data_IF_599532108721
#
_entry.id   IF_599532108721
#
_cell.length_a   1.000
_cell.length_b   1.000
_cell.length_c   1.000
_cell.angle_alpha   90.00
_cell.angle_beta   90.00
_cell.angle_gamma   90.00
#
_symmetry.space_group_name_H-M   'P 1'
#
loop_
_entity.id
_entity.type
_entity.pdbx_description
1 polymer ?
#
# COMPACT_ATOMS: atom_id res chain seq x y z
N UNK A 1 46.26 -44.61 -4.54
CA UNK A 1 45.50 -43.89 -6.37
C UNK A 1 44.41 -43.55 -5.00
N UNK A 2 44.49 -42.47 -5.32
CA UNK A 2 42.94 -41.05 -4.89
C UNK A 2 43.67 -39.84 -4.73
N UNK A 3 43.28 -38.90 -6.01
CA UNK A 3 42.85 -37.47 -5.52
C UNK A 3 43.11 -36.97 -7.16
N UNK A 4 41.64 -36.67 -7.90
CA UNK A 4 41.40 -35.79 -8.15
C UNK A 4 40.00 -35.20 -8.41
N UNK A 5 39.66 -34.83 -7.36
CA UNK A 5 38.37 -33.86 -7.29
C UNK A 5 38.53 -32.83 -8.18
N UNK A 6 37.73 -32.72 -9.12
CA UNK A 6 37.33 -31.47 -10.20
C UNK A 6 36.69 -31.19 -9.42
N UNK A 7 36.61 -29.86 -8.67
CA UNK A 7 35.83 -28.87 -8.34
C UNK A 7 35.27 -27.90 -8.78
N UNK A 8 34.73 -27.65 -9.92
CA UNK A 8 34.10 -27.12 -10.38
C UNK A 8 33.57 -25.69 -9.68
N UNK A 9 34.96 -24.80 -10.35
CA UNK A 9 34.38 -23.66 -9.71
C UNK A 9 33.65 -22.65 -10.42
N UNK A 10 32.41 -23.08 -9.99
CA UNK A 10 31.03 -21.59 -10.39
C UNK A 10 31.84 -20.21 -10.72
N UNK A 11 31.24 -19.84 -11.82
CA UNK A 11 31.65 -18.63 -11.99
C UNK A 11 30.90 -17.31 -11.67
N UNK A 12 32.06 -16.69 -10.86
CA UNK A 12 31.69 -15.46 -10.19
C UNK A 12 30.79 -14.29 -10.91
N UNK A 13 29.66 -13.88 -10.50
CA UNK A 13 29.10 -12.91 -11.25
C UNK A 13 29.32 -11.30 -10.21
N UNK A 14 30.18 -10.65 -10.71
CA UNK A 14 30.21 -9.16 -9.91
C UNK A 14 28.83 -8.46 -9.22
N UNK A 15 27.70 -8.73 -10.72
CA UNK A 15 26.57 -7.70 -10.41
C UNK A 15 25.55 -8.86 -11.01
N UNK A 16 24.74 -8.55 -10.68
CA UNK A 16 23.01 -9.37 -10.79
C UNK A 16 22.53 -8.12 -12.38
N UNK A 17 22.73 -8.78 -14.07
CA UNK A 17 22.12 -7.73 -14.63
C UNK A 17 20.87 -8.42 -14.82
N UNK A 18 20.11 -7.09 -14.98
CA UNK A 18 18.68 -7.06 -15.05
C UNK A 18 18.35 -7.58 -16.86
N UNK A 19 19.09 -7.79 -17.81
CA UNK A 19 19.02 -8.26 -19.66
C UNK A 19 17.23 -9.11 -19.22
N UNK A 20 16.96 -8.32 -20.34
CA UNK A 20 15.23 -8.79 -20.95
C UNK A 20 14.39 -8.03 -19.27
N UNK A 21 14.75 -7.76 -18.38
CA UNK A 21 13.82 -6.78 -17.64
C UNK A 21 13.77 -5.33 -17.13
N UNK A 22 14.67 -4.80 -18.50
CA UNK A 22 15.08 -3.38 -18.14
C UNK A 22 14.19 -2.38 -18.47
N UNK A 23 12.94 -3.47 -19.68
CA UNK A 23 11.63 -2.58 -19.94
C UNK A 23 10.42 -3.36 -18.88
N UNK A 24 10.65 -4.07 -18.33
CA UNK A 24 9.44 -4.38 -17.74
C UNK A 24 8.89 -3.55 -16.52
N UNK A 25 7.78 -3.58 -17.16
CA UNK A 25 6.73 -2.80 -16.11
C UNK A 25 6.53 -2.93 -14.81
N UNK A 26 5.76 -4.19 -14.46
CA UNK A 26 6.16 -5.70 -13.90
C UNK A 26 6.78 -5.17 -12.59
N UNK A 27 8.23 -5.01 -13.46
CA UNK A 27 9.22 -5.06 -12.17
C UNK A 27 10.16 -3.69 -11.91
N UNK A 28 9.64 -2.74 -12.20
CA UNK A 28 9.46 -1.77 -12.21
C UNK A 28 8.79 -0.94 -10.91
N UNK A 29 7.35 -1.40 -11.37
CA UNK A 29 6.39 -1.43 -10.27
C UNK A 29 6.71 -2.22 -9.29
N UNK A 30 7.38 -3.42 -8.75
CA UNK A 30 7.31 -4.28 -7.77
C UNK A 30 9.33 -3.39 -6.84
N UNK A 31 9.89 -2.68 -7.72
CA UNK A 31 11.05 -2.35 -7.17
C UNK A 31 10.27 -0.87 -6.97
N UNK A 32 9.99 -0.25 -7.40
CA UNK A 32 9.20 1.11 -6.50
C UNK A 32 8.25 0.85 -5.47
N UNK A 33 7.30 -0.31 -5.38
CA UNK A 33 6.70 -0.69 -3.84
C UNK A 33 7.61 -1.17 -2.80
N UNK A 34 8.95 -2.06 -3.17
CA UNK A 34 9.47 -2.39 -2.31
C UNK A 34 10.42 -1.23 -1.55
N UNK A 35 10.80 0.30 -2.09
CA UNK A 35 11.10 1.37 -1.94
C UNK A 35 10.41 1.74 -1.04
N UNK A 36 9.20 2.31 -1.80
CA UNK A 36 7.93 2.55 -0.79
C UNK A 36 7.42 2.56 0.36
N UNK A 37 7.80 1.35 0.68
CA UNK A 37 7.29 0.42 2.01
C UNK A 37 8.34 0.39 3.23
N UNK A 38 9.92 0.43 2.31
CA UNK A 38 10.96 0.68 3.75
C UNK A 38 10.95 1.55 3.57
N UNK A 39 10.23 2.81 2.98
CA UNK A 39 10.26 4.05 3.62
C UNK A 39 9.56 4.25 4.36
N UNK A 40 8.26 3.75 4.05
CA UNK A 40 6.78 3.88 5.00
C UNK A 40 7.37 3.10 6.89
N UNK A 41 7.73 2.26 6.59
CA UNK A 41 8.50 1.46 7.69
C UNK A 41 9.18 2.13 8.49
N UNK A 42 10.09 2.76 7.64
CA UNK A 42 10.86 3.80 8.53
C UNK A 42 10.65 5.06 9.46
N UNK A 43 9.51 5.82 8.63
CA UNK A 43 8.47 6.47 8.67
C UNK A 43 7.01 6.50 9.89
N UNK A 44 7.13 5.04 9.99
CA UNK A 44 6.18 4.49 10.52
C UNK A 44 6.59 3.36 11.87
N UNK A 45 8.15 4.00 12.41
CA UNK A 45 8.57 3.16 13.16
C UNK A 45 8.33 2.70 14.75
N UNK A 46 7.90 2.04 14.92
CA UNK A 46 7.26 1.07 16.56
C UNK A 46 5.21 1.46 15.78
N UNK A 47 5.00 1.83 15.05
CA UNK A 47 3.28 1.36 15.08
C UNK A 47 3.44 -0.21 14.04
N UNK A 48 2.42 -0.44 14.68
CA UNK A 48 1.83 -1.89 14.20
C UNK A 48 1.16 -1.26 12.60
N UNK A 49 1.32 -1.05 11.85
CA UNK A 49 0.67 -0.65 10.77
C UNK A 49 0.91 -0.69 9.24
N UNK A 50 0.78 -1.33 8.53
CA UNK A 50 1.28 -1.39 7.20
C UNK A 50 0.62 -0.08 5.96
N UNK A 51 1.19 0.14 4.82
CA UNK A 51 1.13 1.35 3.69
C UNK A 51 -0.43 1.28 3.81
N UNK A 52 -1.01 0.13 3.09
CA UNK A 52 -2.52 0.15 2.60
C UNK A 52 -3.32 0.09 3.56
N UNK A 53 -2.92 -0.20 4.72
CA UNK A 53 -3.70 -0.06 6.21
C UNK A 53 -4.36 1.07 6.88
N UNK A 54 -3.33 2.12 6.65
CA UNK A 54 -3.27 3.68 6.95
C UNK A 54 -4.23 4.36 5.81
N UNK A 55 -4.11 3.90 4.45
CA UNK A 55 -4.93 4.39 3.46
C UNK A 55 -6.63 3.64 3.91
N UNK A 56 -6.76 2.88 4.39
CA UNK A 56 -7.99 2.53 5.00
C UNK A 56 -8.36 3.69 6.31
N UNK A 57 -7.23 3.49 7.20
CA UNK A 57 -7.46 4.84 8.34
C UNK A 57 -7.88 6.14 7.86
N UNK A 58 -6.80 6.72 6.39
CA UNK A 58 -7.29 7.78 6.27
C UNK A 58 -8.41 8.14 5.13
N UNK A 59 -9.00 6.98 4.69
CA UNK A 59 -10.48 6.91 4.05
C UNK A 59 -11.78 6.63 4.99
N UNK A 60 -11.14 6.26 6.17
CA UNK A 60 -12.38 6.78 6.90
C UNK A 60 -12.49 7.72 7.30
N UNK A 61 -11.41 8.59 7.89
CA UNK A 61 -11.44 9.62 8.47
C UNK A 61 -12.11 10.71 7.19
N UNK A 62 -11.60 10.75 6.01
CA UNK A 62 -12.17 11.20 5.18
C UNK A 62 -13.61 11.24 4.74
N UNK A 63 -14.05 10.16 4.82
CA UNK A 63 -15.74 9.57 4.56
C UNK A 63 -16.32 9.08 5.75
N UNK A 64 -16.08 9.76 6.95
CA UNK A 64 -17.21 8.88 8.01
C UNK A 64 -18.69 8.22 7.88
N UNK A 65 -19.13 7.04 8.20
CA UNK A 65 -19.71 6.10 7.56
C UNK A 65 -19.59 5.30 6.21
N UNK A 66 -18.57 5.99 5.81
CA UNK A 66 -18.19 5.04 4.66
C UNK A 66 -18.86 3.35 4.46
N UNK A 67 -18.89 2.79 3.51
CA UNK A 67 -19.66 0.96 3.73
C UNK A 67 -17.99 0.55 3.78
N UNK A 68 -17.98 -0.79 4.57
CA UNK A 68 -16.57 -0.93 4.41
C UNK A 68 -16.41 -2.43 2.75
N UNK A 69 -17.59 -2.55 2.19
CA UNK A 69 -17.08 -3.12 1.01
C UNK A 69 -16.87 -2.31 -0.17
N UNK A 70 -17.12 -1.09 -0.48
CA UNK A 70 -16.93 -0.12 -0.88
C UNK A 70 -15.38 0.03 -0.57
N UNK A 71 -14.64 0.40 0.29
CA UNK A 71 -13.44 0.64 1.04
C UNK A 71 -12.81 -0.65 -0.05
N UNK A 72 -13.12 -1.91 -0.03
CA UNK A 72 -12.78 -3.26 -0.12
C UNK A 72 -12.59 -3.10 -1.29
N UNK A 73 -13.60 -2.99 -2.00
CA UNK A 73 -13.43 -2.74 -3.74
C UNK A 73 -12.65 -1.64 -4.08
N UNK A 74 -12.70 -0.16 -3.52
CA UNK A 74 -11.82 0.77 -3.79
C UNK A 74 -10.30 0.64 -3.88
N UNK A 75 -9.69 0.13 -3.07
CA UNK A 75 -8.72 -0.29 -2.88
C UNK A 75 -8.07 -1.71 -3.10
N UNK A 76 -8.85 -2.06 -3.77
CA UNK A 76 -8.69 -3.65 -4.03
C UNK A 76 -8.23 -4.84 -2.86
N UNK A 77 -8.18 -4.74 -2.27
CA UNK A 77 -8.42 -5.34 -0.70
C UNK A 77 -9.43 -6.38 -0.85
N UNK A 78 -9.18 -8.07 -0.41
CA UNK A 78 -10.25 -8.96 -0.48
C UNK A 78 -10.85 -8.92 0.57
N UNK A 79 -12.37 -8.99 0.15
CA UNK A 79 -13.22 -8.49 1.65
C UNK A 79 -12.62 -9.46 2.90
N UNK A 80 -12.44 -10.53 3.06
CA UNK A 80 -12.20 -11.34 3.97
C UNK A 80 -10.72 -10.68 4.85
N UNK A 81 -9.65 -10.08 3.69
CA UNK A 81 -8.41 -9.06 4.70
C UNK A 81 -8.70 -7.80 5.41
N UNK A 82 -10.39 -6.96 4.47
CA UNK A 82 -10.23 -5.86 5.08
C UNK A 82 -11.28 -6.39 6.24
N UNK A 83 -12.09 -7.20 6.02
CA UNK A 83 -12.82 -7.55 7.34
C UNK A 83 -12.09 -7.68 8.89
N UNK A 84 -10.98 -8.77 8.48
CA UNK A 84 -9.72 -8.93 9.62
C UNK A 84 -9.20 -7.48 10.08
N UNK A 85 -8.97 -6.90 9.09
CA UNK A 85 -8.13 -5.57 8.96
C UNK A 85 -9.13 -4.53 10.07
N UNK A 86 -10.70 -4.14 9.74
CA UNK A 86 -11.74 -3.58 10.37
C UNK A 86 -11.31 -4.08 11.89
N UNK A 87 -11.71 -5.40 11.86
CA UNK A 87 -11.79 -6.15 13.52
C UNK A 87 -10.27 -5.54 14.13
N UNK A 88 -9.30 -5.66 13.58
CA UNK A 88 -7.98 -5.14 14.31
C UNK A 88 -8.55 -3.60 14.54
N UNK A 89 -8.68 -2.93 14.08
CA UNK A 89 -8.73 -1.45 14.15
C UNK A 89 -9.96 -1.08 15.11
N UNK A 90 -10.69 -2.04 15.11
CA UNK A 90 -12.12 -2.15 16.13
C UNK A 90 -11.43 -2.49 17.67
N UNK A 91 -10.62 -3.10 17.91
CA UNK A 91 -10.07 -4.03 18.98
C UNK A 91 -8.94 -3.01 19.65
N UNK A 92 -8.33 -2.30 18.91
CA UNK A 92 -7.16 -0.85 19.05
C UNK A 92 -8.00 -0.06 19.21
N UNK A 93 -9.02 0.02 19.43
CA UNK A 93 -10.44 0.96 19.66
C UNK A 93 -10.11 2.14 18.68
N UNK A 94 -9.41 2.50 17.57
CA UNK A 94 -9.21 3.18 16.31
C UNK A 94 -10.90 3.00 15.16
N UNK A 95 -11.50 2.45 14.99
CA UNK A 95 -12.38 1.96 14.29
C UNK A 95 -13.39 1.53 14.81
N UNK A 96 -14.92 2.42 15.18
CA UNK A 96 -15.95 1.67 14.97
C UNK A 96 -17.15 0.95 14.06
N UNK A 97 -17.93 0.25 14.05
CA UNK A 97 -18.64 -0.23 13.19
C UNK A 97 -19.60 -0.18 13.77
N UNK A 98 -20.61 0.39 12.54
CA UNK A 98 -22.12 0.72 12.54
C UNK A 98 -23.11 -0.03 11.67
N UNK A 99 -23.96 -1.35 11.99
CA UNK A 99 -25.12 -1.46 11.07
C UNK A 99 -26.21 -0.62 11.36
N UNK A 100 -25.95 -0.09 10.12
CA UNK A 100 -27.83 0.94 9.92
C UNK A 100 -29.02 -0.10 9.74
N UNK A 101 -30.03 0.46 10.26
CA UNK A 101 -31.21 -0.55 10.95
C UNK A 101 -31.73 -0.75 9.47
N UNK A 102 -32.01 0.15 8.45
CA UNK A 102 -32.68 0.36 7.43
C UNK A 102 -32.16 -0.68 6.32
N UNK A 103 -30.61 -1.30 6.40
CA UNK A 103 -29.81 -2.03 5.71
C UNK A 103 -28.79 -2.91 6.34
N UNK A 104 -29.10 -3.75 7.29
CA UNK A 104 -28.79 -4.67 8.22
C UNK A 104 -27.70 -5.33 7.52
N UNK A 105 -27.09 -5.44 5.95
CA UNK A 105 -26.61 -6.00 5.08
C UNK A 105 -25.01 -5.10 5.02
N UNK A 106 -25.21 -3.35 5.11
CA UNK A 106 -24.24 -3.03 5.75
C UNK A 106 -23.47 -2.76 6.70
N UNK A 107 -22.01 -2.52 6.63
CA UNK A 107 -21.54 -2.38 7.43
C UNK A 107 -20.80 -1.09 7.22
N UNK A 108 -20.86 0.11 8.05
CA UNK A 108 -20.63 1.62 7.93
C UNK A 108 -19.54 1.86 9.17
N UNK A 109 -18.16 2.26 8.41
CA UNK A 109 -17.56 2.51 9.09
C UNK A 109 -17.26 3.81 9.72
N UNK A 110 -16.87 4.53 10.84
CA UNK A 110 -16.28 5.38 11.22
C UNK A 110 -15.23 5.48 12.30
N UNK A 111 -13.85 6.49 12.38
CA UNK A 111 -12.75 6.26 13.27
C UNK A 111 -13.53 7.14 14.63
N UNK A 112 -12.69 6.23 15.58
CA UNK A 112 -13.17 7.06 17.18
C UNK A 112 -12.02 8.10 17.31
N UNK A 113 -12.19 8.93 18.17
CA UNK A 113 -11.54 10.33 18.47
C UNK A 113 -10.28 10.02 18.72
N UNK A 114 -9.95 8.70 18.88
CA UNK A 114 -8.87 7.91 19.42
C UNK A 114 -7.99 7.35 17.82
N UNK A 115 -8.82 6.97 16.70
CA UNK A 115 -8.39 6.73 15.76
C UNK A 115 -7.88 7.34 14.62
N UNK A 116 -8.97 8.91 14.73
CA UNK A 116 -8.91 10.15 14.13
C UNK A 116 -7.57 10.63 14.60
N UNK A 117 -7.40 10.90 16.16
CA UNK A 117 -6.48 11.68 16.85
C UNK A 117 -4.49 10.99 16.11
N UNK A 118 -4.58 9.57 15.83
CA UNK A 118 -3.88 8.88 15.45
C UNK A 118 -3.55 8.67 14.15
N UNK A 119 -4.61 9.05 13.03
CA UNK A 119 -4.72 9.21 11.72
C UNK A 119 -4.07 10.95 11.41
N UNK A 120 -4.32 11.73 12.10
CA UNK A 120 -4.10 13.40 11.64
C UNK A 120 -2.55 13.12 12.31
N UNK A 121 -2.04 12.52 13.59
CA UNK A 121 -0.68 12.59 13.70
C UNK A 121 0.58 11.94 13.07
N UNK A 122 -0.45 11.19 11.94
CA UNK A 122 0.95 10.34 11.09
C UNK A 122 0.76 10.55 9.46
N UNK A 123 -0.24 11.71 9.23
CA UNK A 123 -0.62 12.42 8.24
C UNK A 123 0.93 12.72 7.40
N UNK A 124 1.67 13.94 7.92
CA UNK A 124 3.03 14.22 7.72
C UNK A 124 3.83 13.40 7.22
N UNK A 125 3.90 12.02 7.95
CA UNK A 125 5.06 10.85 7.53
C UNK A 125 4.37 10.18 6.22
N UNK A 126 2.80 10.08 6.37
CA UNK A 126 2.67 8.96 5.15
C UNK A 126 2.21 9.79 3.59
N UNK A 127 1.87 11.02 3.71
CA UNK A 127 2.18 12.04 2.16
C UNK A 127 3.57 12.94 1.79
N UNK A 128 4.47 13.21 2.99
CA UNK A 128 5.39 12.99 2.47
C UNK A 128 5.86 14.23 1.84
N UNK A 129 5.37 15.43 2.36
CA UNK A 129 5.64 16.92 1.94
C UNK A 129 6.85 17.11 1.46
N UNK A 130 8.33 16.24 1.97
CA UNK A 130 9.75 16.86 1.83
C UNK A 130 10.13 16.15 1.01
N UNK A 131 10.90 17.09 -0.03
CA UNK A 131 11.69 16.53 -1.33
C UNK A 131 12.55 15.10 -0.75
N UNK A 132 12.87 14.51 0.14
CA UNK A 132 13.42 13.68 0.64
C UNK A 132 12.23 12.44 -0.04
N UNK A 133 11.08 12.53 -0.05
CA UNK A 133 10.05 11.54 -0.46
C UNK A 133 10.36 11.17 -1.76
N UNK A 134 11.07 11.91 -2.99
CA UNK A 134 10.61 11.87 -4.48
C UNK A 134 11.63 11.36 -4.78
N UNK A 135 12.57 10.38 -4.16
CA UNK A 135 13.92 9.80 -4.82
C UNK A 135 14.78 10.79 -6.01
N UNK A 136 15.06 11.51 -5.51
CA UNK A 136 15.34 12.24 -6.53
C UNK A 136 14.41 13.03 -7.89
N UNK A 137 13.48 12.60 -8.34
CA UNK A 137 12.48 13.27 -8.89
C UNK A 137 12.27 14.33 -8.61
N UNK A 138 12.07 15.30 -9.43
CA UNK A 138 11.74 16.81 -9.49
C UNK A 138 10.54 16.83 -9.23
N UNK A 139 9.47 18.07 -8.63
CA UNK A 139 8.03 18.11 -8.34
C UNK A 139 7.04 17.72 -9.98
N UNK A 140 7.95 18.35 -10.88
CA UNK A 140 7.18 17.84 -12.24
C UNK A 140 7.05 16.09 -12.36
N UNK A 141 8.19 15.31 -12.29
CA UNK A 141 8.09 14.23 -12.74
C UNK A 141 7.53 13.21 -11.68
N UNK A 142 7.62 13.91 -10.56
CA UNK A 142 6.10 13.59 -9.22
C UNK A 142 5.10 12.97 -9.85
N UNK A 143 4.50 14.80 -10.34
CA UNK A 143 3.28 14.79 -11.29
C UNK A 143 2.94 14.05 -12.30
N UNK A 144 3.82 13.70 -13.32
CA UNK A 144 4.35 12.62 -14.33
C UNK A 144 4.13 11.19 -13.96
N UNK A 145 4.67 10.67 -12.88
CA UNK A 145 4.69 9.95 -12.23
C UNK A 145 3.03 9.32 -11.76
N UNK A 146 2.34 9.93 -10.76
CA UNK A 146 1.08 9.89 -10.25
C UNK A 146 0.25 9.87 -11.65
N UNK A 147 0.38 11.07 -12.56
CA UNK A 147 -0.94 10.57 -13.97
C UNK A 147 -0.33 9.33 -14.35
N UNK A 148 1.02 8.66 -15.02
CA UNK A 148 1.14 7.37 -15.07
C UNK A 148 0.53 6.61 -14.99
N UNK A 149 0.50 6.27 -13.39
CA UNK A 149 0.27 4.79 -12.37
C UNK A 149 -1.80 5.31 -12.19
N UNK A 150 -1.92 6.51 -11.89
CA UNK A 150 -3.25 6.85 -12.18
C UNK A 150 -3.88 6.36 -13.59
N UNK A 151 -3.07 6.49 -14.52
CA UNK A 151 -3.77 5.53 -15.80
C UNK A 151 -3.38 4.49 -15.66
N UNK A 152 -2.37 3.77 -15.61
CA UNK A 152 -1.95 2.44 -15.13
C UNK A 152 -3.01 1.26 -14.37
N UNK A 153 -3.23 2.05 -13.39
CA UNK A 153 -4.08 1.23 -12.21
C UNK A 153 -5.53 1.70 -12.56
N UNK A 154 -6.21 2.70 -13.09
CA UNK A 154 -7.67 2.99 -13.26
C UNK A 154 -8.08 1.51 -14.06
N UNK A 155 -9.08 0.68 -13.94
CA UNK A 155 -9.27 -0.03 -14.86
C UNK A 155 -10.10 0.61 -16.14
N UNK A 156 -9.34 0.32 -17.47
CA UNK A 156 -10.26 0.59 -18.62
C UNK A 156 -11.57 -0.38 -18.34
N UNK A 157 -12.41 1.12 -18.56
CA UNK A 157 -14.21 0.62 -18.56
C UNK A 157 -13.58 -0.59 -19.71
N UNK A 158 -14.05 -1.81 -19.63
CA UNK A 158 -14.43 -2.97 -20.95
C UNK A 158 -15.34 -2.31 -21.73
N UNK A 159 -15.19 -2.19 -22.68
CA UNK A 159 -16.41 -2.28 -23.85
C UNK A 159 -17.35 -3.85 -23.44
N UNK A 160 -17.92 -3.48 -22.66
CA UNK A 160 -19.22 -4.63 -22.97
C UNK A 160 -19.74 -4.98 -23.56
N UNK A 161 -19.30 -5.64 -24.64
CA UNK A 161 -20.23 -7.30 -25.33
C UNK A 161 -19.11 -7.90 -25.75
#
# INVERSE_FOLDING_TARGET
MAKSSDVLQAPQVDAVRLRGLETSIGLHLRLAQLRAYDRFFDAFQGVDLRPGEYSVLWLIHQNPGVRQGQLAERLEIKAAQMTKMIRRFEDQGHVRRVIPDEDRRAVCLFLTEAGSAFTLRHQGAFFGHDTQHHHGLSAAEVGQLIQLLTKYTTPTKGTGQ
#
